data_IF_123320832807
#
_entry.id   IF_123320832807
#
_cell.length_a   1.000
_cell.length_b   1.000
_cell.length_c   1.000
_cell.angle_alpha   90.00
_cell.angle_beta   90.00
_cell.angle_gamma   90.00
#
_symmetry.space_group_name_H-M   'P 1'
#
loop_
_entity.id
_entity.type
_entity.pdbx_description
1 polymer ?
#
# COMPACT_ATOMS: atom_id res chain seq x y z
N UNK A 1 -37.19 41.80 13.61
CA UNK A 1 -36.95 39.90 13.11
C UNK A 1 -35.67 40.13 12.51
N UNK A 2 -34.54 40.48 13.20
CA UNK A 2 -33.35 39.66 12.47
C UNK A 2 -33.05 38.52 12.41
N UNK A 3 -32.80 37.90 10.93
CA UNK A 3 -33.05 36.61 11.04
C UNK A 3 -31.27 36.05 10.38
N UNK A 4 -30.81 35.62 11.83
CA UNK A 4 -29.27 35.03 12.26
C UNK A 4 -29.15 33.76 10.96
N UNK A 5 -29.14 33.94 9.70
CA UNK A 5 -28.56 33.14 9.10
C UNK A 5 -27.20 32.79 9.25
N UNK A 6 -26.94 31.42 10.08
CA UNK A 6 -26.00 30.21 10.59
C UNK A 6 -25.21 29.68 9.48
N UNK A 7 -23.86 29.26 9.57
CA UNK A 7 -23.05 28.94 8.86
C UNK A 7 -23.05 27.36 8.36
N UNK A 8 -23.81 26.84 7.43
CA UNK A 8 -24.46 25.51 7.43
C UNK A 8 -23.21 25.02 6.11
N UNK A 9 -22.61 26.04 5.52
CA UNK A 9 -21.43 25.47 5.01
C UNK A 9 -20.12 24.64 4.79
N UNK A 10 -19.50 25.12 6.00
CA UNK A 10 -17.85 24.20 6.33
C UNK A 10 -18.66 22.66 6.99
N UNK A 11 -19.81 22.67 7.54
CA UNK A 11 -20.45 21.44 8.51
C UNK A 11 -20.70 20.09 6.89
N UNK A 12 -21.26 20.92 5.59
CA UNK A 12 -21.57 19.99 4.33
C UNK A 12 -20.45 19.56 3.95
N UNK A 13 -19.52 20.14 3.84
CA UNK A 13 -17.93 19.91 3.47
C UNK A 13 -17.45 18.94 3.71
N UNK A 14 -17.05 18.89 5.19
CA UNK A 14 -16.29 18.48 5.78
C UNK A 14 -17.30 16.68 6.04
N UNK A 15 -18.50 16.90 6.24
CA UNK A 15 -19.39 15.03 5.57
C UNK A 15 -19.17 14.70 4.65
N UNK A 16 -19.45 15.43 3.08
CA UNK A 16 -18.69 14.84 2.09
C UNK A 16 -17.14 14.29 1.83
N UNK A 17 -16.26 14.87 2.35
CA UNK A 17 -14.90 14.69 2.52
C UNK A 17 -14.48 13.42 3.28
N UNK A 18 -15.69 12.90 4.44
CA UNK A 18 -15.41 11.99 5.14
C UNK A 18 -15.97 10.57 4.91
N UNK A 19 -17.84 11.30 3.64
CA UNK A 19 -18.09 9.85 3.17
C UNK A 19 -16.99 9.69 1.80
N UNK A 20 -16.53 10.34 1.13
CA UNK A 20 -14.92 10.13 0.47
C UNK A 20 -14.34 9.18 1.02
N UNK A 21 -13.81 9.18 2.35
CA UNK A 21 -12.82 8.80 2.72
C UNK A 21 -13.62 7.00 3.06
N UNK A 22 -14.30 7.11 3.66
CA UNK A 22 -15.11 6.14 3.94
C UNK A 22 -15.64 5.22 2.87
N UNK A 23 -15.45 5.31 1.43
CA UNK A 23 -15.53 4.83 0.12
C UNK A 23 -14.49 3.99 -0.25
N UNK A 24 -13.27 5.45 0.34
CA UNK A 24 -12.02 4.50 0.01
C UNK A 24 -11.40 3.54 0.89
N UNK A 25 -11.90 3.55 2.19
CA UNK A 25 -11.61 2.20 2.68
C UNK A 25 -12.15 1.06 2.23
N UNK A 26 -13.57 1.06 2.17
CA UNK A 26 -14.00 0.13 1.14
C UNK A 26 -14.06 -0.46 0.45
N UNK A 27 -13.52 -0.19 -0.62
CA UNK A 27 -12.20 0.20 -2.02
C UNK A 27 -11.40 -0.81 -1.70
N UNK A 28 -10.62 -0.03 -0.60
CA UNK A 28 -9.47 -0.50 -0.23
C UNK A 28 -9.16 -2.30 0.48
N UNK A 29 -10.26 -1.63 1.61
CA UNK A 29 -10.93 -3.49 1.93
C UNK A 29 -10.91 -4.71 0.74
N UNK A 30 -12.06 -3.98 -0.03
CA UNK A 30 -12.21 -4.84 -1.17
C UNK A 30 -11.18 -5.44 -1.97
N UNK A 31 -10.26 -4.58 -2.34
CA UNK A 31 -9.29 -4.94 -2.99
C UNK A 31 -7.89 -5.75 -2.88
N UNK A 32 -7.77 -5.63 -1.25
CA UNK A 32 -6.61 -5.90 -0.71
C UNK A 32 -6.82 -7.68 0.29
N UNK A 33 -8.64 -7.68 0.42
CA UNK A 33 -8.93 -8.40 1.19
C UNK A 33 -8.69 -8.19 2.72
N UNK A 34 -8.35 -7.25 3.09
CA UNK A 34 -8.51 -6.59 4.54
C UNK A 34 -9.31 -6.56 5.29
N UNK A 35 -9.68 -6.62 6.26
CA UNK A 35 -10.75 -6.02 6.95
C UNK A 35 -11.07 -4.17 7.25
N UNK A 36 -12.60 -3.89 6.34
CA UNK A 36 -13.01 -2.91 6.72
C UNK A 36 -12.65 -1.96 7.96
N UNK A 37 -13.12 -2.62 9.14
CA UNK A 37 -13.38 -2.34 10.07
C UNK A 37 -11.98 -1.89 10.44
N UNK A 38 -10.79 -2.93 10.62
CA UNK A 38 -9.43 -2.72 10.66
C UNK A 38 -8.94 -1.27 9.92
N UNK A 39 -9.45 -0.86 8.98
CA UNK A 39 -8.52 -0.15 7.96
C UNK A 39 -9.31 1.44 8.48
N UNK A 40 -10.76 1.32 9.41
CA UNK A 40 -11.61 2.76 9.41
C UNK A 40 -11.26 2.63 10.82
N UNK A 41 -10.94 1.70 11.47
CA UNK A 41 -10.16 2.08 13.17
C UNK A 41 -8.71 2.76 12.94
N UNK A 42 -7.82 2.08 12.04
CA UNK A 42 -6.55 2.82 11.78
C UNK A 42 -6.90 4.12 11.19
N UNK A 43 -7.01 4.36 10.41
CA UNK A 43 -7.59 5.93 10.09
C UNK A 43 -7.82 6.88 11.04
N UNK A 44 -9.30 6.86 11.69
CA UNK A 44 -9.48 6.93 12.68
C UNK A 44 -8.30 7.80 13.83
N UNK A 45 -7.13 6.56 14.19
CA UNK A 45 -6.50 6.50 14.93
C UNK A 45 -5.32 7.19 14.93
N UNK A 46 -4.38 7.03 13.37
CA UNK A 46 -3.84 7.78 12.62
C UNK A 46 -4.18 9.31 12.06
N UNK A 47 -5.31 9.88 11.57
CA UNK A 47 -5.42 10.92 10.97
C UNK A 47 -6.89 11.30 11.50
N UNK A 48 -7.25 10.80 11.95
CA UNK A 48 -9.35 10.95 12.94
C UNK A 48 -9.83 11.52 10.77
N UNK A 49 -9.27 10.31 10.04
CA UNK A 49 -9.74 10.35 8.74
C UNK A 49 -9.39 11.96 8.13
N UNK A 50 -8.56 12.22 8.39
CA UNK A 50 -7.98 13.53 7.16
C UNK A 50 -7.15 13.23 6.36
N UNK A 51 -7.11 13.14 5.11
CA UNK A 51 -6.26 12.31 4.37
C UNK A 51 -4.97 13.47 4.10
N UNK A 52 -5.19 14.56 4.62
CA UNK A 52 -4.06 16.08 4.21
C UNK A 52 -3.12 15.71 5.64
N UNK A 53 -2.95 15.01 6.47
CA UNK A 53 -2.45 15.14 7.87
C UNK A 53 -1.33 15.04 7.86
N UNK A 54 -0.28 15.82 8.73
CA UNK A 54 0.95 15.56 8.69
C UNK A 54 1.37 16.03 10.16
N UNK A 55 2.56 14.50 10.62
CA UNK A 55 2.97 14.75 11.77
C UNK A 55 3.97 16.10 11.84
N UNK A 56 3.90 16.59 13.04
CA UNK A 56 4.40 17.53 13.29
C UNK A 56 6.25 17.37 13.36
N UNK A 57 6.32 16.32 13.97
CA UNK A 57 7.77 15.45 14.61
C UNK A 57 7.73 14.47 13.21
N UNK A 58 7.83 13.81 12.56
CA UNK A 58 8.51 12.91 11.65
C UNK A 58 7.35 13.24 9.97
N UNK A 59 7.98 12.29 9.44
CA UNK A 59 7.66 12.57 7.85
C UNK A 59 6.34 11.70 7.19
N UNK A 60 5.42 11.49 8.48
CA UNK A 60 4.18 10.71 8.92
C UNK A 60 3.20 11.14 7.77
N UNK A 61 2.50 10.98 6.69
CA UNK A 61 1.62 11.75 6.14
C UNK A 61 0.67 11.49 5.46
N UNK A 62 -0.78 11.82 5.62
CA UNK A 62 -1.58 11.08 4.51
C UNK A 62 -2.64 10.40 5.54
N UNK A 63 -3.35 10.00 5.49
CA UNK A 63 -4.79 8.87 5.92
C UNK A 63 -4.41 7.88 7.42
N UNK A 64 -2.92 7.09 6.34
CA UNK A 64 -3.01 6.47 7.37
C UNK A 64 -1.42 6.60 7.74
N UNK A 65 -0.79 7.77 7.95
CA UNK A 65 0.66 8.42 8.49
C UNK A 65 2.00 7.62 8.43
N UNK A 66 1.84 7.30 6.72
CA UNK A 66 3.28 6.47 6.45
C UNK A 66 4.12 7.22 5.95
N UNK A 67 5.38 6.80 6.89
CA UNK A 67 6.64 7.70 6.53
C UNK A 67 6.98 8.01 5.45
N UNK A 68 7.88 8.70 5.10
CA UNK A 68 8.78 8.74 3.55
C UNK A 68 9.39 7.21 3.55
N UNK A 69 9.81 6.19 4.14
CA UNK A 69 10.90 5.49 3.75
C UNK A 69 9.73 4.05 3.55
N UNK A 70 8.64 4.06 4.54
CA UNK A 70 7.47 3.18 4.57
C UNK A 70 6.76 3.50 3.36
N UNK A 71 6.33 4.48 2.83
CA UNK A 71 5.51 4.67 1.48
C UNK A 71 6.47 4.25 0.09
N UNK A 72 7.36 4.80 0.32
CA UNK A 72 8.52 4.19 -0.74
C UNK A 72 8.73 2.98 -1.60
N UNK A 73 8.60 1.95 0.12
CA UNK A 73 8.47 0.51 0.03
C UNK A 73 6.92 -0.17 -0.65
N UNK A 74 6.15 0.73 -0.27
CA UNK A 74 4.60 0.24 -0.46
C UNK A 74 4.98 0.52 -2.02
N UNK A 75 5.28 1.43 -2.29
CA UNK A 75 5.07 1.86 -3.92
C UNK A 75 5.82 0.87 -4.64
N UNK A 76 7.24 0.75 -4.26
CA UNK A 76 8.05 -0.56 -5.41
C UNK A 76 7.65 -1.57 -5.67
N UNK A 77 6.54 -2.08 -4.30
CA UNK A 77 5.77 -3.58 -3.84
C UNK A 77 4.93 -3.46 -4.44
N UNK A 78 3.85 -2.46 -4.37
CA UNK A 78 2.42 -2.43 -4.54
C UNK A 78 1.75 -1.83 -5.34
N UNK A 79 2.89 -0.40 -6.05
CA UNK A 79 2.24 1.01 -6.66
C UNK A 79 1.46 0.14 -7.96
N UNK A 80 2.31 -0.59 -9.25
CA UNK A 80 1.91 -0.68 -10.15
C UNK A 80 0.50 -1.99 -9.73
N UNK A 81 0.41 -2.56 -9.13
CA UNK A 81 -0.73 -3.27 -8.83
C UNK A 81 -2.07 -2.05 -8.55
N UNK A 82 -1.62 -1.05 -7.84
CA UNK A 82 -2.75 -0.15 -7.50
C UNK A 82 -2.70 1.38 -8.09
N UNK A 83 -2.00 0.81 -9.64
CA UNK A 83 -2.54 1.90 -10.81
C UNK A 83 -1.75 3.04 -11.12
N UNK A 84 -0.56 3.12 -10.26
CA UNK A 84 0.88 3.69 -10.12
C UNK A 84 2.04 3.45 -10.33
N UNK A 85 1.92 2.60 -11.83
CA UNK A 85 3.02 1.63 -11.94
C UNK A 85 4.52 2.91 -12.75
N UNK A 86 4.03 4.28 -13.35
CA UNK A 86 5.11 5.49 -13.20
C UNK A 86 5.59 5.21 -11.82
N UNK A 87 5.26 5.58 -10.90
CA UNK A 87 5.64 5.61 -9.19
C UNK A 87 6.79 4.34 -9.41
N UNK A 88 5.69 3.00 -9.51
CA UNK A 88 6.58 1.76 -9.28
C UNK A 88 8.04 1.91 -9.81
N UNK A 89 8.00 1.69 -11.00
CA UNK A 89 9.10 2.14 -11.71
C UNK A 89 10.49 2.95 -11.37
N UNK A 90 9.46 3.78 -10.76
CA UNK A 90 11.41 5.35 -10.38
C UNK A 90 11.67 4.57 -8.81
N UNK A 91 11.05 3.86 -8.07
CA UNK A 91 11.36 2.85 -6.73
C UNK A 91 12.04 2.01 -6.87
N UNK A 92 13.30 2.65 -6.40
CA UNK A 92 13.89 0.99 -5.87
C UNK A 92 14.63 0.64 -5.11
N UNK A 93 15.09 -0.84 -4.09
CA UNK A 93 15.91 -0.37 -2.68
C UNK A 93 17.14 -0.72 -2.98
N UNK A 94 17.54 -0.52 -2.54
CA UNK A 94 19.19 -0.38 -2.39
C UNK A 94 19.87 -1.80 -2.07
N UNK A 95 20.92 -2.08 -1.82
CA UNK A 95 21.33 -2.87 -1.10
C UNK A 95 21.58 -3.16 0.09
N UNK A 96 21.87 -1.68 0.69
CA UNK A 96 21.43 -1.29 1.88
C UNK A 96 20.28 -1.39 2.55
N UNK A 97 19.12 -1.84 1.46
CA UNK A 97 17.76 -1.83 2.08
C UNK A 97 16.80 -0.36 1.70
N UNK A 98 17.76 0.89 2.02
CA UNK A 98 17.20 2.05 1.79
C UNK A 98 16.19 1.94 0.34
N UNK A 99 14.93 2.54 0.59
CA UNK A 99 14.28 2.97 -0.62
C UNK A 99 14.56 4.43 -1.32
N UNK A 100 15.45 4.29 -2.71
CA UNK A 100 15.76 5.35 -3.44
C UNK A 100 14.55 5.75 -4.95
N UNK A 101 14.89 6.68 -4.83
CA UNK A 101 13.58 7.29 -6.52
C UNK A 101 14.80 7.81 -7.34
N UNK A 102 14.58 6.97 -8.02
CA UNK A 102 15.86 6.99 -9.73
C UNK A 102 15.19 7.69 -10.92
N UNK A 103 15.57 7.71 -12.09
CA UNK A 103 14.70 9.18 -13.19
C UNK A 103 13.45 8.60 -13.39
N UNK A 104 12.30 9.90 -13.68
CA UNK A 104 11.12 8.95 -14.42
C UNK A 104 10.11 10.16 -13.42
N UNK A 105 10.29 10.03 -11.91
CA UNK A 105 9.65 10.75 -11.03
C UNK A 105 10.42 11.53 -10.45
N UNK A 106 9.81 12.67 -9.73
CA UNK A 106 10.32 13.14 -8.46
C UNK A 106 10.15 12.71 -7.15
N UNK A 107 11.03 12.52 -5.97
CA UNK A 107 10.61 11.84 -4.91
C UNK A 107 9.41 12.56 -4.37
N UNK A 108 9.09 13.57 -4.27
CA UNK A 108 8.25 14.74 -3.88
C UNK A 108 7.11 14.28 -4.39
N UNK A 109 6.96 14.20 -5.98
CA UNK A 109 5.73 13.64 -6.26
C UNK A 109 4.83 12.37 -5.88
N UNK A 110 6.25 11.35 -5.77
CA UNK A 110 5.45 10.19 -5.73
C UNK A 110 4.96 10.02 -3.79
N UNK A 111 5.80 10.99 -3.16
CA UNK A 111 5.67 11.10 -1.82
C UNK A 111 3.83 11.82 -1.64
N UNK A 112 3.83 12.88 -2.09
CA UNK A 112 2.26 13.75 -2.17
C UNK A 112 1.28 12.24 -2.22
N UNK A 113 1.68 11.64 -3.40
CA UNK A 113 -0.02 10.24 -3.50
C UNK A 113 0.10 9.51 -1.98
N UNK A 114 0.35 9.87 -0.95
CA UNK A 114 0.31 9.46 0.40
C UNK A 114 -1.16 10.99 0.82
N UNK A 115 -1.61 11.52 0.21
CA UNK A 115 -2.64 12.47 0.20
C UNK A 115 -3.86 11.97 -0.54
N UNK A 116 -3.60 11.13 -1.22
CA UNK A 116 -4.67 10.39 -2.24
C UNK A 116 -5.47 8.88 -1.23
N UNK A 117 -6.29 9.58 -0.63
CA UNK A 117 -7.18 8.43 0.17
C UNK A 117 -7.77 7.17 -0.29
N UNK A 118 -7.51 6.96 -1.23
CA UNK A 118 -7.78 5.35 -2.15
C UNK A 118 -6.75 4.82 -2.09
N UNK A 119 -5.15 5.49 -2.88
CA UNK A 119 -3.81 4.90 -3.25
C UNK A 119 -3.55 4.48 -2.10
N UNK A 120 -3.60 5.38 -0.59
CA UNK A 120 -3.13 5.63 0.91
C UNK A 120 -3.98 4.13 1.50
N UNK A 121 -5.19 4.12 1.35
CA UNK A 121 -5.83 3.31 1.99
C UNK A 121 -5.80 1.53 1.75
N UNK A 122 -5.57 1.88 0.34
CA UNK A 122 -4.88 0.78 -0.35
C UNK A 122 -3.58 -0.13 -0.34
N UNK A 123 -2.91 1.02 0.21
CA UNK A 123 -1.11 0.31 0.44
C UNK A 123 -1.37 0.63 1.88
N UNK A 124 -2.15 1.01 3.23
CA UNK A 124 -2.53 0.09 4.08
C UNK A 124 -3.05 -0.80 4.47
N UNK A 125 -3.70 -1.57 3.30
CA UNK A 125 -4.46 -2.56 3.40
C UNK A 125 -3.23 -3.99 2.85
N UNK A 126 -2.11 -3.56 2.10
CA UNK A 126 -1.30 -4.45 1.80
C UNK A 126 -0.26 -4.61 2.82
N UNK A 127 -0.22 -3.28 3.41
CA UNK A 127 0.74 -3.29 4.75
C UNK A 127 0.58 -4.08 5.69
N UNK A 128 -0.95 -4.27 6.09
CA UNK A 128 -1.87 -4.59 7.41
C UNK A 128 -1.44 -6.24 6.58
N UNK A 129 -1.41 -7.05 5.70
CA UNK A 129 -1.38 -8.08 5.14
C UNK A 129 -0.29 -8.66 4.83
N UNK A 130 0.67 -8.00 4.59
CA UNK A 130 2.73 -8.50 4.79
C UNK A 130 2.64 -8.55 6.25
N UNK A 131 1.79 -7.51 7.45
CA UNK A 131 1.71 -7.57 8.73
C UNK A 131 1.54 -8.72 9.42
N UNK A 132 0.42 -9.41 9.15
CA UNK A 132 -0.22 -10.23 9.45
C UNK A 132 0.51 -11.72 9.06
N UNK A 133 0.91 -11.55 7.76
CA UNK A 133 1.56 -13.23 7.25
C UNK A 133 2.95 -13.24 8.41
N UNK A 134 3.59 -12.27 8.35
CA UNK A 134 5.14 -11.87 9.10
C UNK A 134 4.73 -12.52 10.40
N UNK A 135 3.31 -11.51 10.87
CA UNK A 135 3.65 -11.75 12.58
C UNK A 135 2.49 -13.22 13.14
N UNK A 136 1.85 -14.03 12.02
CA UNK A 136 1.11 -14.99 11.94
C UNK A 136 1.96 -16.09 12.14
N UNK A 137 3.48 -15.76 11.34
CA UNK A 137 4.60 -16.96 11.34
C UNK A 137 4.74 -17.08 12.51
N UNK A 138 5.21 -16.03 12.85
CA UNK A 138 6.16 -15.71 14.40
C UNK A 138 5.39 -16.11 15.46
N UNK A 139 4.12 -15.69 15.72
CA UNK A 139 3.60 -16.27 16.70
C UNK A 139 2.44 -17.37 16.99
N UNK A 140 2.65 -18.08 15.94
CA UNK A 140 2.03 -19.08 15.56
C UNK A 140 0.47 -19.59 15.78
N UNK A 141 0.12 -18.26 15.29
CA UNK A 141 -1.82 -18.27 15.11
C UNK A 141 -2.41 -16.56 14.39
N UNK A 142 -3.00 -16.68 13.51
CA UNK A 142 -3.18 -15.29 13.44
C UNK A 142 -3.72 -14.42 14.34
N UNK A 143 -2.75 -13.17 14.12
CA UNK A 143 -2.81 -12.34 14.73
C UNK A 143 -4.36 -11.57 14.88
N UNK A 144 -4.56 -10.78 16.08
CA UNK A 144 -6.11 -9.86 16.46
C UNK A 144 -5.79 -8.93 15.28
N UNK A 145 -6.38 -7.85 14.91
CA UNK A 145 -6.53 -6.38 14.60
C UNK A 145 -5.63 -5.94 15.23
N UNK A 146 -6.05 -5.56 16.65
CA UNK A 146 -5.23 -4.84 17.54
C UNK A 146 -3.39 -5.36 17.47
N UNK A 147 -3.32 -6.81 17.21
CA UNK A 147 -1.71 -6.46 17.20
C UNK A 147 -1.62 -6.57 15.88
N UNK A 148 -1.78 -6.39 15.11
CA UNK A 148 -1.98 -5.60 13.77
C UNK A 148 -1.57 -4.36 13.70
N UNK A 149 -2.24 -3.84 14.45
CA UNK A 149 -2.27 -2.11 15.31
C UNK A 149 -0.45 -2.08 15.43
N UNK A 150 -0.62 -3.11 16.67
CA UNK A 150 1.24 -3.05 17.18
C UNK A 150 2.09 -3.29 16.19
N UNK A 151 1.81 -4.03 15.04
CA UNK A 151 2.70 -4.17 14.10
C UNK A 151 2.73 -3.09 13.14
N UNK A 152 1.78 -2.21 13.11
CA UNK A 152 1.73 -1.29 12.33
C UNK A 152 2.59 -0.40 12.48
N UNK A 153 2.81 -0.21 13.69
CA UNK A 153 3.32 0.95 14.84
C UNK A 153 5.28 0.82 14.98
N UNK A 154 5.38 -0.35 15.46
CA UNK A 154 6.57 -0.86 15.47
C UNK A 154 6.86 -1.96 14.65
N UNK A 155 6.70 -2.51 13.62
CA UNK A 155 6.64 -3.65 12.62
C UNK A 155 6.68 -4.74 12.93
N UNK A 156 6.31 -5.72 12.54
CA UNK A 156 5.64 -7.14 12.74
C UNK A 156 7.05 -7.93 13.63
N UNK A 157 8.05 -7.80 13.16
CA UNK A 157 8.85 -8.26 14.18
C UNK A 157 9.32 -8.24 15.63
N UNK A 158 9.44 -6.81 15.61
CA UNK A 158 9.14 -6.18 16.96
C UNK A 158 7.91 -6.26 17.52
N UNK A 159 6.66 -6.06 17.01
CA UNK A 159 5.52 -6.73 17.24
C UNK A 159 5.34 -7.76 18.05
N UNK A 160 5.88 -9.18 17.43
CA UNK A 160 6.11 -10.32 17.46
C UNK A 160 6.99 -10.52 18.53
N UNK A 161 8.19 -9.67 18.79
CA UNK A 161 8.80 -9.95 20.26
C UNK A 161 8.16 -9.40 21.71
N UNK A 162 7.16 -8.37 21.41
CA UNK A 162 6.51 -7.98 22.27
C UNK A 162 5.33 -8.88 22.57
N UNK A 163 4.84 -9.15 21.54
CA UNK A 163 3.80 -10.69 22.18
C UNK A 163 4.07 -11.30 22.87
N UNK A 164 5.77 -11.84 22.44
CA UNK A 164 6.31 -13.13 23.47
C UNK A 164 6.77 -12.66 24.93
N UNK A 165 7.21 -11.57 24.80
CA UNK A 165 7.26 -11.11 25.87
C UNK A 165 6.51 -10.66 26.94
N UNK A 166 5.50 -10.27 26.75
CA UNK A 166 4.58 -10.45 27.13
C UNK A 166 3.40 -11.92 27.73
N UNK A 167 3.31 -12.32 26.25
CA UNK A 167 3.03 -13.78 26.89
C UNK A 167 3.81 -15.12 28.20
N UNK A 168 5.13 -14.79 28.49
CA UNK A 168 6.01 -14.72 29.38
C UNK A 168 5.94 -14.34 30.80
N UNK A 169 5.42 -13.21 30.35
CA UNK A 169 5.42 -12.02 31.57
C UNK A 169 7.09 -11.69 31.77
N UNK A 170 7.45 -11.36 30.97
CA UNK A 170 8.85 -11.00 31.24
C UNK A 170 9.19 -9.98 31.96
N UNK A 171 9.91 -9.38 33.42
CA UNK A 171 10.25 -9.12 34.06
C UNK A 171 11.18 -7.76 33.38
N UNK A 172 10.86 -6.29 33.60
CA UNK A 172 11.90 -5.55 33.55
C UNK A 172 10.91 -4.38 32.73
N UNK A 173 11.73 -3.07 32.25
CA UNK A 173 11.23 -2.28 31.65
C UNK A 173 11.06 -2.38 30.07
N UNK A 174 9.63 -2.57 29.08
CA UNK A 174 9.90 -2.88 27.68
C UNK A 174 10.95 -1.54 26.94
N UNK A 175 11.36 -0.54 27.63
CA UNK A 175 12.20 0.04 26.60
C UNK A 175 13.72 -0.14 26.85
N UNK A 176 13.98 -1.37 27.59
CA UNK A 176 14.89 -2.29 27.29
C UNK A 176 15.27 -3.34 26.09
N UNK A 177 13.70 -3.89 26.12
CA UNK A 177 13.79 -5.10 25.10
C UNK A 177 13.56 -4.27 23.69
N UNK A 178 12.89 -2.77 23.48
CA UNK A 178 12.51 -1.96 22.53
C UNK A 178 13.34 -0.65 22.36
N UNK A 179 14.79 -0.30 22.28
CA UNK A 179 15.28 1.01 22.76
C UNK A 179 15.05 1.73 21.75
N UNK A 180 15.17 1.72 20.76
CA UNK A 180 14.79 2.47 19.45
C UNK A 180 13.18 2.73 19.44
N UNK A 181 12.57 1.92 19.74
CA UNK A 181 11.25 2.81 19.52
C UNK A 181 10.66 3.52 20.83
N UNK A 182 11.58 2.96 22.42
CA UNK A 182 11.46 3.54 23.42
C UNK A 182 11.98 4.98 23.31
N UNK A 183 12.97 5.44 22.68
CA UNK A 183 13.65 6.54 22.07
C UNK A 183 12.70 7.32 21.13
N UNK A 184 12.86 6.82 20.33
CA UNK A 184 11.79 7.72 19.47
C UNK A 184 9.86 8.12 19.73
N UNK A 185 9.43 7.56 20.79
CA UNK A 185 8.49 7.31 21.23
C UNK A 185 7.99 6.95 22.76
N UNK A 186 8.69 7.97 24.05
CA UNK A 186 8.87 7.84 25.05
C UNK A 186 7.59 7.75 26.02
N UNK A 187 6.81 8.93 25.28
CA UNK A 187 5.27 8.78 25.91
C UNK A 187 4.63 7.22 26.07
N UNK A 188 5.03 6.10 24.67
CA UNK A 188 4.01 5.12 24.83
C UNK A 188 4.85 3.79 25.63
N UNK A 189 6.01 4.15 25.91
CA UNK A 189 6.77 3.31 26.92
C UNK A 189 6.54 3.96 28.60
N UNK A 190 5.84 4.58 28.68
CA UNK A 190 5.68 4.85 30.11
C UNK A 190 4.66 5.49 30.48
N UNK A 191 3.85 5.11 31.68
CA UNK A 191 2.92 5.90 32.39
C UNK A 191 2.94 7.25 32.32
N UNK A 192 0.86 7.37 32.74
CA UNK A 192 1.38 8.86 33.03
C UNK A 192 1.96 9.22 33.77
N UNK A 193 2.25 9.33 34.93
CA UNK A 193 3.10 9.45 35.95
C UNK A 193 4.83 8.71 35.52
N UNK A 194 5.06 8.83 34.46
CA UNK A 194 5.77 8.61 34.11
C UNK A 194 7.22 7.14 34.22
N UNK A 195 5.93 6.54 35.10
CA UNK A 195 6.78 5.07 35.35
C UNK A 195 6.73 4.31 33.62
N UNK A 196 7.94 3.68 34.03
CA UNK A 196 8.39 2.56 32.54
C UNK A 196 7.34 1.46 32.28
N UNK A 197 6.74 1.05 31.57
CA UNK A 197 5.75 -0.04 31.42
C UNK A 197 7.10 -1.24 31.04
N UNK A 198 6.13 -2.17 31.79
CA UNK A 198 6.41 -3.49 31.31
C UNK A 198 6.05 -4.00 29.60
N UNK A 199 6.40 -5.16 29.28
CA UNK A 199 6.08 -5.73 27.98
C UNK A 199 4.44 -6.22 27.84
N UNK A 200 4.25 -6.82 29.19
CA UNK A 200 2.97 -6.75 29.01
C UNK A 200 1.71 -5.71 29.20
N UNK A 201 2.54 -4.79 29.68
CA UNK A 201 1.77 -3.27 29.81
C UNK A 201 1.73 -2.45 28.55
N UNK A 202 2.73 -2.05 27.79
CA UNK A 202 3.38 -1.80 26.26
C UNK A 202 1.92 -2.50 25.57
N UNK A 203 1.90 -3.97 25.22
CA UNK A 203 0.68 -4.67 25.07
C UNK A 203 0.08 -4.22 25.16
N UNK A 204 -0.49 -4.06 26.40
CA UNK A 204 -2.03 -3.79 26.63
C UNK A 204 -2.62 -2.15 26.29
N UNK A 205 -1.31 -1.48 26.23
CA UNK A 205 -1.41 -0.07 26.10
C UNK A 205 -1.51 0.14 24.73
N UNK A 206 -0.69 -0.98 23.54
CA UNK A 206 -0.73 -0.80 21.92
C UNK A 206 -2.70 -1.28 21.11
N UNK A 207 -2.51 -2.36 22.69
CA UNK A 207 -3.68 -3.15 21.58
C UNK A 207 -5.10 -2.91 22.22
N UNK A 208 -4.94 -2.58 23.18
CA UNK A 208 -5.77 -2.50 24.29
C UNK A 208 -6.99 -3.70 24.81
N UNK A 209 -6.01 -4.98 24.53
CA UNK A 209 -6.52 -6.55 24.93
C UNK A 209 -5.22 -6.77 25.96
N UNK A 210 -6.14 -7.85 26.63
CA UNK A 210 -4.85 -8.92 27.00
C UNK A 210 -4.47 -10.16 26.66
N UNK A 211 -3.46 -10.42 26.56
CA UNK A 211 -2.28 -11.59 25.87
C UNK A 211 -2.89 -12.33 26.14
N UNK A 212 -3.08 -12.82 27.59
CA UNK A 212 -4.12 -14.27 27.31
C UNK A 212 -5.68 -14.12 27.12
N UNK A 213 -6.17 -13.26 26.46
CA UNK A 213 -7.07 -13.07 25.64
C UNK A 213 -7.26 -13.20 24.08
N UNK A 214 -5.96 -12.43 23.73
CA UNK A 214 -5.71 -13.01 22.19
C UNK A 214 -5.25 -14.31 22.40
N UNK A 215 -4.63 -15.25 23.04
CA UNK A 215 -3.99 -16.72 22.74
C UNK A 215 -5.19 -17.61 22.98
N UNK A 216 -5.93 -17.56 23.67
CA UNK A 216 -7.35 -17.90 23.28
C UNK A 216 -8.52 -18.06 23.05
N UNK A 217 -8.17 -17.28 21.61
CA UNK A 217 -9.01 -16.76 20.45
C UNK A 217 -10.50 -16.08 21.07
N UNK A 218 -10.03 -15.56 22.28
CA UNK A 218 -11.48 -14.90 22.99
C UNK A 218 -11.54 -13.28 22.10
N UNK A 219 -10.15 -13.28 21.73
CA UNK A 219 -10.66 -11.87 20.51
C UNK A 219 -10.61 -12.32 19.15
N UNK A 220 -11.56 -12.12 18.39
CA UNK A 220 -11.19 -12.22 16.66
C UNK A 220 -10.53 -11.70 15.95
N UNK A 221 -9.42 -13.05 15.09
CA UNK A 221 -8.50 -12.67 14.75
C UNK A 221 -9.03 -11.71 13.34
N UNK A 222 -7.84 -10.84 12.84
CA UNK A 222 -8.47 -10.37 11.77
C UNK A 222 -8.53 -10.81 10.71
N UNK A 223 -9.71 -11.20 9.71
CA UNK A 223 -10.38 -11.68 8.22
C UNK A 223 -9.49 -11.29 7.64
N UNK A 224 -8.34 -12.24 6.86
CA UNK A 224 -7.81 -11.62 5.67
C UNK A 224 -8.74 -12.53 4.48
N UNK A 225 -9.17 -12.01 3.68
CA UNK A 225 -9.80 -12.96 2.67
C UNK A 225 -8.49 -13.02 1.43
N UNK A 226 -8.01 -13.87 0.79
CA UNK A 226 -7.26 -14.50 -0.13
C UNK A 226 -6.99 -12.85 -0.82
N UNK A 227 -6.43 -12.30 -1.96
CA UNK A 227 -6.42 -11.29 -2.80
C UNK A 227 -7.85 -11.89 -3.62
N UNK A 228 -8.57 -11.53 -3.90
CA UNK A 228 -9.14 -11.21 -5.21
C UNK A 228 -8.31 -11.05 -6.44
N UNK A 229 -8.08 -11.58 -7.35
CA UNK A 229 -7.29 -10.94 -8.58
C UNK A 229 -8.14 -9.64 -9.14
N UNK A 230 -7.18 -8.63 -9.40
CA UNK A 230 -8.02 -7.45 -9.80
C UNK A 230 -8.86 -7.48 -11.15
N UNK A 231 -9.99 -7.04 -10.52
CA UNK A 231 -11.58 -7.27 -11.67
C UNK A 231 -10.77 -6.18 -12.12
N UNK A 232 -10.58 -6.12 -13.28
CA UNK A 232 -10.49 -4.59 -13.94
C UNK A 232 -12.34 -4.25 -13.77
N UNK A 233 -12.44 -2.62 -13.72
CA UNK A 233 -13.18 -2.56 -13.95
C UNK A 233 -13.95 -2.56 -15.70
N UNK A 234 -14.45 -3.31 -15.47
CA UNK A 234 -15.52 -3.42 -16.92
C UNK A 234 -16.41 -2.23 -16.66
N UNK A 235 -16.54 -1.50 -17.70
CA UNK A 235 -17.04 -0.43 -17.72
C UNK A 235 -18.42 -0.69 -17.58
N UNK A 236 -18.75 0.09 -16.26
CA UNK A 236 -20.26 0.21 -15.70
C UNK A 236 -21.40 0.69 -16.93
N UNK A 237 -21.69 0.46 -18.30
CA UNK A 237 -22.33 0.72 -19.19
C UNK A 237 -23.61 -0.06 -19.05
N UNK A 238 -24.66 0.34 -18.61
CA UNK A 238 -25.94 -0.49 -18.95
C UNK A 238 -26.33 -1.51 -18.49
N UNK A 239 -27.64 -1.44 -17.93
CA UNK A 239 -28.76 -2.12 -17.63
C UNK A 239 -29.43 -1.67 -16.71
N UNK A 240 -30.12 -0.22 -17.38
CA UNK A 240 -31.60 -0.13 -16.99
C UNK A 240 -32.37 -0.22 -18.39
N UNK A 241 -33.57 -0.96 -18.49
CA UNK A 241 -34.41 -1.19 -19.13
C UNK A 241 -34.59 -2.19 -19.92
N UNK A 242 -35.68 -3.13 -19.72
CA UNK A 242 -36.42 -3.74 -20.07
C UNK A 242 -37.18 -3.56 -21.27
N UNK A 243 -37.09 -3.60 -22.88
CA UNK A 243 -38.24 -3.56 -23.24
C UNK A 243 -37.62 -3.90 -25.14
N UNK A 244 -38.58 -5.21 -25.35
CA UNK A 244 -38.26 -5.86 -26.73
C UNK A 244 -39.71 -5.59 -27.65
N UNK A 245 -39.94 -5.31 -28.59
CA UNK A 245 -39.76 -6.27 -29.78
C UNK A 245 -38.89 -6.37 -31.02
N UNK A 246 -38.69 -7.57 -31.73
CA UNK A 246 -38.14 -7.92 -32.59
C UNK A 246 -39.08 -7.02 -34.19
N UNK A 247 -38.08 -7.46 -35.53
CA UNK A 247 -38.04 -8.34 -35.80
C UNK A 247 -36.61 -8.04 -37.00
N UNK A 248 -35.79 -9.06 -37.28
CA UNK A 248 -35.98 -10.16 -38.46
C UNK A 248 -34.77 -10.24 -39.49
N UNK A 249 -34.18 -11.39 -39.87
CA UNK A 249 -33.54 -11.86 -41.48
C UNK A 249 -31.88 -11.83 -41.16
N UNK A 250 -30.47 -12.19 -41.12
CA UNK A 250 -30.11 -12.64 -42.30
C UNK A 250 -28.77 -11.88 -42.65
N UNK A 251 -27.51 -12.27 -42.13
CA UNK A 251 -26.55 -13.35 -43.35
C UNK A 251 -25.37 -13.51 -42.70
N UNK A 252 -24.88 -14.58 -42.68
CA UNK A 252 -23.21 -14.60 -43.13
C UNK A 252 -22.62 -14.74 -43.96
N UNK A 253 -21.45 -14.48 -44.72
CA UNK A 253 -20.47 -14.91 -44.88
C UNK A 253 -18.72 -14.57 -44.55
N UNK A 254 -17.76 -14.56 -44.42
CA UNK A 254 -16.92 -16.14 -44.95
C UNK A 254 -15.72 -15.72 -44.93
N UNK A 255 -14.83 -16.91 -44.62
CA UNK A 255 -13.44 -17.31 -44.64
C UNK A 255 -12.35 -16.66 -45.79
N UNK A 256 -12.08 -15.56 -45.35
CA UNK A 256 -11.32 -14.57 -46.18
C UNK A 256 -10.39 -13.81 -46.08
N UNK A 257 -9.53 -13.69 -44.51
CA UNK A 257 -8.66 -13.44 -43.57
C UNK A 257 -7.62 -14.47 -43.11
N UNK A 258 -7.67 -15.47 -42.88
CA UNK A 258 -6.45 -16.15 -42.69
C UNK A 258 -5.68 -16.00 -43.65
N UNK A 259 -4.50 -15.55 -43.89
CA UNK A 259 -3.28 -15.51 -44.88
C UNK A 259 -2.39 -14.63 -45.31
N UNK A 260 -2.00 -13.30 -44.11
CA UNK A 260 -1.05 -12.27 -45.09
C UNK A 260 0.15 -12.40 -43.94
N UNK A 261 1.00 -13.28 -44.17
CA UNK A 261 2.62 -13.19 -43.91
C UNK A 261 3.23 -13.03 -42.37
N UNK A 262 3.47 -14.05 -41.98
CA UNK A 262 4.95 -14.06 -41.05
C UNK A 262 5.89 -13.85 -42.33
N UNK A 263 7.31 -13.61 -41.42
CA UNK A 263 8.42 -13.57 -42.38
C UNK A 263 8.65 -12.40 -43.37
N UNK A 264 9.11 -11.08 -42.42
CA UNK A 264 9.71 -10.49 -42.79
C UNK A 264 10.90 -9.81 -42.55
N UNK A 265 12.25 -10.57 -42.43
CA UNK A 265 13.04 -10.10 -41.37
C UNK A 265 13.92 -8.82 -41.69
N UNK A 266 14.70 -8.18 -40.06
CA UNK A 266 15.46 -7.40 -40.70
C UNK A 266 15.35 -6.56 -39.75
N UNK A 267 16.77 -6.73 -38.55
CA UNK A 267 17.92 -6.19 -38.05
C UNK A 267 18.38 -5.04 -38.13
N UNK A 268 18.46 -3.92 -37.47
CA UNK A 268 18.97 -2.56 -37.53
C UNK A 268 18.40 -1.88 -36.49
N UNK A 269 19.45 -1.27 -35.44
CA UNK A 269 19.65 0.11 -35.13
C UNK A 269 20.06 0.71 -36.55
N UNK A 270 20.20 2.11 -36.25
CA UNK A 270 21.49 3.01 -35.80
C UNK A 270 20.75 4.72 -36.45
N UNK A 271 21.08 5.65 -35.39
CA UNK A 271 21.52 6.78 -35.95
C UNK A 271 22.62 7.80 -34.79
N UNK A 272 23.19 7.67 -35.66
CA UNK A 272 24.63 8.24 -35.71
C UNK A 272 24.82 10.00 -35.08
N UNK A 273 26.19 9.86 -34.31
CA UNK A 273 26.56 11.18 -33.92
C UNK A 273 27.74 10.76 -34.47
N UNK A 274 28.77 11.57 -35.59
CA UNK A 274 29.75 12.21 -35.65
C UNK A 274 31.07 12.07 -35.55
N UNK A 275 31.96 11.33 -36.64
CA UNK A 275 33.40 12.29 -36.30
C UNK A 275 34.59 11.74 -36.37
N UNK A 276 35.05 10.72 -36.99
CA UNK A 276 36.58 11.39 -37.32
C UNK A 276 37.88 10.49 -37.79
N UNK A 277 38.53 10.47 -39.04
CA UNK A 277 39.15 9.67 -39.67
C UNK A 277 39.53 8.28 -40.16
N UNK A 278 39.43 8.06 -41.70
CA UNK A 278 40.41 8.46 -42.79
C UNK A 278 41.79 7.49 -42.35
N UNK A 279 42.02 6.04 -43.43
CA UNK A 279 42.90 5.76 -44.21
C UNK A 279 42.99 4.69 -44.37
N UNK A 280 42.93 4.33 -45.91
CA UNK A 280 43.20 2.88 -46.73
C UNK A 280 44.17 1.90 -45.96
N UNK A 281 43.64 0.98 -46.88
CA UNK A 281 44.30 -0.29 -47.53
C UNK A 281 43.24 -1.23 -48.19
N UNK A 282 42.79 -1.64 -49.67
CA UNK A 282 43.87 -2.00 -50.78
C UNK A 282 44.05 -3.19 -50.49
N UNK A 283 43.82 -4.09 -50.60
CA UNK A 283 43.99 -4.65 -52.12
C UNK A 283 43.16 -6.23 -52.49
N UNK A 284 42.62 -6.97 -52.68
CA UNK A 284 42.49 -8.27 -54.23
C UNK A 284 42.26 -9.41 -53.71
N UNK A 285 41.70 -10.06 -54.92
CA UNK A 285 40.78 -10.64 -55.27
C UNK A 285 40.20 -12.08 -55.12
N UNK A 286 39.30 -12.52 -55.54
CA UNK A 286 39.03 -13.50 -56.12
C UNK A 286 37.81 -14.12 -56.90
N UNK A 287 37.81 -14.51 -58.01
CA UNK A 287 36.54 -14.97 -58.72
C UNK A 287 36.23 -16.49 -58.15
N UNK A 288 35.06 -16.38 -58.87
CA UNK A 288 34.00 -17.43 -59.64
C UNK A 288 34.69 -18.63 -59.79
N UNK A 289 33.30 -19.61 -59.72
CA UNK A 289 33.07 -21.24 -59.79
C UNK A 289 34.53 -21.76 -60.17
N UNK A 290 34.05 -23.16 -59.73
CA UNK A 290 33.88 -24.37 -60.13
C UNK A 290 32.82 -25.22 -58.68
#
# INVERSE_FOLDING_TARGET
MTDSSSPAAPIASAQSARAGVMTALRQAAAATGTDFDFLVKTARRESNFDPTARAPTSSAAGLFQFTNETWLRMIDRYGAQHGVEGAAKAVSISDGGRAEVGPGMSREAILELRHDPDLSARMAGELARENSRILGKKIGRTPTSQELYAAHFMGPSEAAKLIEAARRGDPGAASEAFPKAALANPNVFRSKDGVQLTSGQLYKRLTGVEIASADAGRIAPTPLAPASTPVRPEILTASLESFSPRPAAAEEPSLEMAGRWAARMGSAQLASSLMTALFELQSDPTSDKA
#
